data_IF_344105560773
#
_entry.id   IF_344105560773
#
_cell.length_a   1.000
_cell.length_b   1.000
_cell.length_c   1.000
_cell.angle_alpha   90.00
_cell.angle_beta   90.00
_cell.angle_gamma   90.00
#
_symmetry.space_group_name_H-M   'P 1'
#
loop_
_entity.id
_entity.type
_entity.pdbx_description
1 polymer ?
#
# COMPACT_ATOMS: atom_id res chain seq x y z
N UNK A 1 48.30 5.02 -3.82
CA UNK A 1 47.67 4.97 -2.11
C UNK A 1 46.30 5.82 -2.57
N UNK A 2 46.17 6.95 -3.12
CA UNK A 2 44.93 7.94 -2.58
C UNK A 2 43.88 6.91 -4.11
N UNK A 3 44.44 6.27 -5.16
CA UNK A 3 43.25 6.27 -5.98
C UNK A 3 42.43 4.42 -5.29
N UNK A 4 42.98 3.69 -4.28
CA UNK A 4 42.38 2.66 -3.67
C UNK A 4 41.37 2.93 -2.34
N UNK A 5 41.91 4.77 -1.87
CA UNK A 5 40.89 4.93 -0.64
C UNK A 5 39.76 5.95 -2.13
N UNK A 6 39.48 6.00 -3.55
CA UNK A 6 38.51 6.60 -3.97
C UNK A 6 37.92 5.46 -4.36
N UNK A 7 37.92 4.36 -4.47
CA UNK A 7 37.81 3.47 -5.25
C UNK A 7 37.02 2.83 -3.95
N UNK A 8 37.39 2.67 -2.90
CA UNK A 8 37.08 2.45 -1.85
C UNK A 8 35.42 2.60 -1.31
N UNK A 9 35.97 4.27 -1.13
CA UNK A 9 34.62 5.42 -0.98
C UNK A 9 33.51 5.45 -2.10
N UNK A 10 34.11 5.06 -3.22
CA UNK A 10 33.39 4.79 -4.59
C UNK A 10 32.13 3.80 -4.54
N UNK A 11 32.94 2.28 -3.99
CA UNK A 11 32.33 1.23 -3.83
C UNK A 11 31.53 1.09 -2.39
N UNK A 12 31.58 2.16 -1.43
CA UNK A 12 31.06 2.36 -0.10
C UNK A 12 29.72 2.90 -0.41
N UNK A 13 29.42 4.09 -1.27
CA UNK A 13 28.25 4.80 -2.20
C UNK A 13 27.82 4.08 -2.80
N UNK A 14 28.44 3.02 -3.31
CA UNK A 14 27.75 2.31 -4.49
C UNK A 14 27.21 1.26 -3.81
N UNK A 15 27.37 0.62 -3.16
CA UNK A 15 26.87 -0.37 -2.16
C UNK A 15 25.79 0.36 -0.82
N UNK A 16 26.24 1.51 -0.73
CA UNK A 16 24.93 2.42 0.14
C UNK A 16 24.14 2.51 -0.86
N UNK A 17 24.25 3.23 -1.70
CA UNK A 17 23.02 3.11 -2.91
C UNK A 17 21.98 1.75 -3.19
N UNK A 18 22.78 0.79 -3.41
CA UNK A 18 22.70 -0.72 -3.29
C UNK A 18 21.88 -1.19 -2.72
N UNK A 19 21.68 -0.67 -1.45
CA UNK A 19 21.48 -1.44 -0.46
C UNK A 19 20.08 -0.77 0.58
N UNK A 20 20.28 1.03 0.08
CA UNK A 20 19.01 1.75 0.04
C UNK A 20 18.02 1.61 -0.99
N UNK A 21 18.41 0.74 -2.30
CA UNK A 21 17.69 0.33 -3.55
C UNK A 21 16.89 -1.19 -3.42
N UNK A 22 17.73 -1.85 -2.41
CA UNK A 22 17.31 -2.87 -2.11
C UNK A 22 16.36 -3.25 -0.93
N UNK A 23 15.99 -2.48 0.07
CA UNK A 23 15.31 -2.71 1.13
C UNK A 23 13.85 -2.81 0.85
N UNK A 24 13.06 -2.79 -0.63
CA UNK A 24 12.15 -2.97 -1.03
C UNK A 24 11.70 -4.49 -1.72
N UNK A 25 12.62 -4.99 -1.72
CA UNK A 25 12.35 -6.13 -2.45
C UNK A 25 11.23 -6.86 -2.43
N UNK A 26 10.50 -7.12 -1.13
CA UNK A 26 9.21 -7.91 -0.35
C UNK A 26 8.13 -6.84 -0.62
N UNK A 27 7.96 -6.21 -1.02
CA UNK A 27 6.35 -5.57 -1.29
C UNK A 27 5.47 -6.40 -2.10
N UNK A 28 5.63 -7.02 -3.21
CA UNK A 28 4.57 -7.55 -3.77
C UNK A 28 4.10 -8.44 -2.35
N UNK A 29 4.67 -9.05 -1.47
CA UNK A 29 3.85 -10.01 -0.21
C UNK A 29 2.91 -9.00 0.83
N UNK A 30 2.98 -7.94 0.81
CA UNK A 30 3.06 -6.85 1.62
C UNK A 30 1.35 -6.46 1.36
N UNK A 31 0.56 -5.93 1.98
CA UNK A 31 -0.86 -5.78 2.24
C UNK A 31 -0.87 -4.25 2.46
N UNK A 32 -1.26 -3.53 2.05
CA UNK A 32 -1.37 -1.97 2.65
C UNK A 32 -2.80 -1.84 2.67
N UNK A 33 -3.69 -1.68 3.65
CA UNK A 33 -4.98 -1.10 3.75
C UNK A 33 -4.80 0.79 3.91
N UNK A 34 -5.56 1.21 3.15
CA UNK A 34 -6.01 2.22 3.24
C UNK A 34 -7.14 2.48 3.49
N UNK A 35 -8.40 4.05 4.24
CA UNK A 35 -9.10 4.07 4.16
C UNK A 35 -9.13 5.61 3.59
N UNK A 36 -10.73 5.83 3.52
CA UNK A 36 -10.71 7.28 2.60
C UNK A 36 -10.46 7.69 1.45
N UNK A 37 -10.40 6.48 0.35
CA UNK A 37 -9.53 6.68 -1.10
C UNK A 37 -10.69 7.33 -2.16
N UNK A 38 -11.86 8.09 -1.99
CA UNK A 38 -12.37 8.74 -2.75
C UNK A 38 -11.82 9.86 -2.83
N UNK A 39 -11.10 10.82 -2.52
CA UNK A 39 -10.35 11.90 -3.66
C UNK A 39 -9.50 12.40 -2.45
N UNK A 40 -8.35 13.20 -3.30
CA UNK A 40 -7.51 13.99 -2.05
C UNK A 40 -6.23 12.81 -2.16
N UNK A 41 -5.63 12.86 -0.83
CA UNK A 41 -4.57 11.75 -0.21
C UNK A 41 -4.12 10.55 -0.77
N UNK A 42 -5.34 9.62 0.00
CA UNK A 42 -5.55 8.62 -0.38
C UNK A 42 -5.79 8.16 -1.51
N UNK A 43 -6.44 8.80 -2.45
CA UNK A 43 -6.40 8.39 -3.65
C UNK A 43 -4.92 8.25 -4.48
N UNK A 44 -4.21 9.65 -4.24
CA UNK A 44 -3.13 9.41 -5.27
C UNK A 44 -1.66 8.37 -3.95
N UNK A 45 -2.08 8.33 -2.72
CA UNK A 45 -0.90 7.64 -1.71
C UNK A 45 -1.46 5.91 -2.62
N UNK A 46 -2.57 5.78 -2.87
CA UNK A 46 -3.27 4.64 -3.12
C UNK A 46 -2.49 3.71 -4.90
N UNK A 47 -2.35 5.04 -5.15
CA UNK A 47 -2.01 5.20 -7.11
C UNK A 47 -0.44 4.72 -6.75
N UNK A 48 0.17 5.81 -6.22
CA UNK A 48 1.87 5.59 -6.14
C UNK A 48 1.90 4.20 -5.00
N UNK A 49 0.98 3.45 -4.57
CA UNK A 49 1.30 2.40 -4.42
C UNK A 49 1.44 0.90 -4.95
N UNK A 50 0.25 1.43 -5.80
CA UNK A 50 -0.30 0.50 -7.08
C UNK A 50 0.81 0.39 -8.18
N UNK A 51 1.92 1.88 -8.51
CA UNK A 51 2.62 2.06 -9.71
C UNK A 51 3.55 1.28 -9.21
N UNK A 52 4.03 1.58 -7.50
CA UNK A 52 5.62 0.59 -7.05
C UNK A 52 5.07 -0.80 -6.94
N UNK A 53 3.91 -1.08 -7.43
CA UNK A 53 3.77 -2.25 -7.29
C UNK A 53 3.47 -3.80 -5.95
N UNK A 54 3.06 -2.94 -5.35
CA UNK A 54 2.47 -3.17 -3.70
C UNK A 54 0.98 -3.84 -3.98
N UNK A 55 0.38 -4.38 -3.33
CA UNK A 55 -1.16 -5.20 -2.96
C UNK A 55 -1.63 -4.35 -2.50
N UNK A 56 -2.41 -3.28 -2.54
CA UNK A 56 -3.36 -2.18 -1.86
C UNK A 56 -4.95 -2.52 -2.01
N UNK A 57 -4.95 -2.35 -0.47
CA UNK A 57 -6.53 -2.19 -0.12
C UNK A 57 -7.47 -1.45 0.10
N UNK A 58 -8.14 -0.61 -0.68
CA UNK A 58 -8.49 0.77 -0.61
C UNK A 58 -9.87 0.98 -0.52
N UNK A 59 -10.10 1.62 0.71
CA UNK A 59 -11.58 1.57 1.22
C UNK A 59 -12.03 2.80 1.21
N UNK A 60 -12.94 3.13 0.12
CA UNK A 60 -13.72 4.29 -0.36
C UNK A 60 -15.47 4.51 0.26
N UNK A 61 -15.77 5.98 0.98
CA UNK A 61 -16.72 5.97 1.56
C UNK A 61 -18.08 6.14 0.75
N UNK A 62 -17.59 6.10 -1.01
CA UNK A 62 -18.58 6.45 -1.89
C UNK A 62 -18.03 5.24 -2.99
N UNK A 63 -19.07 4.91 -4.14
CA UNK A 63 -19.01 3.65 -4.84
C UNK A 63 -18.73 4.47 -6.31
N UNK A 64 -18.53 5.88 -6.50
CA UNK A 64 -17.84 6.29 -7.59
C UNK A 64 -16.35 6.71 -7.16
N UNK A 65 -15.93 6.98 -6.39
CA UNK A 65 -14.51 7.08 -5.58
C UNK A 65 -14.03 5.50 -5.84
N UNK A 66 -14.47 4.06 -5.59
CA UNK A 66 -13.60 3.14 -5.78
C UNK A 66 -13.31 3.01 -7.11
N UNK A 67 -14.70 2.86 -7.82
CA UNK A 67 -14.80 2.92 -9.19
C UNK A 67 -13.66 3.53 -9.86
N UNK A 68 -13.65 5.02 -9.31
CA UNK A 68 -13.13 5.57 -10.25
C UNK A 68 -11.30 5.18 -10.15
N UNK A 69 -10.84 4.82 -8.85
CA UNK A 69 -9.53 3.94 -8.49
C UNK A 69 -9.33 3.09 -9.23
N UNK A 70 -10.12 2.20 -9.19
CA UNK A 70 -10.23 1.02 -10.16
C UNK A 70 -10.03 0.84 -11.24
N UNK A 71 -10.50 1.67 -11.88
CA UNK A 71 -10.68 2.02 -13.10
C UNK A 71 -9.11 2.50 -14.06
N UNK A 72 -8.20 3.20 -12.81
CA UNK A 72 -6.94 3.62 -12.59
C UNK A 72 -5.83 2.98 -12.16
N UNK A 73 -6.37 2.11 -12.01
CA UNK A 73 -5.38 1.04 -11.11
C UNK A 73 -5.51 0.01 -11.51
N UNK A 74 -4.08 -1.39 -11.24
CA UNK A 74 -3.77 -2.64 -11.79
C UNK A 74 -5.15 -3.23 -11.18
N UNK A 75 -4.98 -4.97 -11.08
CA UNK A 75 -6.21 -5.87 -10.29
C UNK A 75 -4.88 -5.78 -9.09
N UNK A 76 -4.47 -5.69 -8.65
CA UNK A 76 -3.38 -5.69 -7.44
C UNK A 76 -3.91 -4.43 -6.44
N UNK A 77 -4.44 -3.46 -6.79
CA UNK A 77 -5.37 -2.65 -5.93
C UNK A 77 -6.85 -3.46 -5.96
N UNK A 78 -7.50 -3.76 -4.89
CA UNK A 78 -8.41 -4.01 -4.74
C UNK A 78 -9.32 -2.72 -3.97
N UNK A 79 -10.56 -2.59 -4.69
CA UNK A 79 -11.49 -1.36 -3.74
C UNK A 79 -12.59 -2.36 -2.78
N UNK A 80 -12.88 -1.23 -1.95
CA UNK A 80 -14.49 -2.22 -1.28
C UNK A 80 -14.93 -0.64 -0.36
N UNK A 81 -15.96 -0.75 -0.50
CA UNK A 81 -17.03 0.24 0.09
C UNK A 81 -17.24 -0.16 1.38
N UNK A 82 -16.60 1.30 2.35
CA UNK A 82 -15.88 1.41 3.98
C UNK A 82 -16.44 2.43 4.49
N UNK A 83 -17.73 3.04 5.14
CA UNK A 83 -18.39 3.91 5.78
C UNK A 83 -17.16 3.60 7.57
N UNK A 84 -17.08 4.64 7.65
CA UNK A 84 -16.30 4.32 8.60
C UNK A 84 -17.10 4.90 10.02
N UNK A 85 -18.21 5.19 9.88
CA UNK A 85 -18.73 5.95 11.06
C UNK A 85 -20.19 4.61 11.81
N UNK A 86 -20.18 3.51 10.61
CA UNK A 86 -21.17 2.42 11.26
C UNK A 86 -20.28 0.78 11.66
N UNK A 87 -20.78 0.62 12.35
CA UNK A 87 -19.91 -0.17 12.96
C UNK A 87 -19.87 -1.50 12.51
N UNK A 88 -21.17 -2.57 11.34
CA UNK A 88 -21.46 -3.01 10.74
C UNK A 88 -20.72 -3.31 9.64
N UNK A 89 -20.55 -1.94 8.63
CA UNK A 89 -19.34 -1.45 7.46
C UNK A 89 -17.83 -1.87 8.07
N UNK A 90 -17.44 -1.25 8.89
CA UNK A 90 -16.24 -1.70 10.09
C UNK A 90 -15.60 -3.26 10.32
N UNK A 91 -16.84 -3.66 10.42
CA UNK A 91 -16.99 -5.32 10.50
C UNK A 91 -16.68 -5.90 9.50
N UNK A 92 -17.73 -5.74 8.35
CA UNK A 92 -17.52 -6.27 6.88
C UNK A 92 -16.15 -5.90 6.18
N UNK A 93 -15.56 -4.90 6.15
CA UNK A 93 -14.62 -4.60 5.51
C UNK A 93 -13.11 -5.39 6.08
N UNK A 94 -13.27 -5.25 7.96
CA UNK A 94 -12.72 -6.42 8.53
C UNK A 94 -12.95 -7.95 7.68
N UNK A 95 -13.61 -8.14 7.79
CA UNK A 95 -13.56 -9.65 7.03
C UNK A 95 -13.30 -9.85 5.50
N UNK A 96 -13.26 -9.08 4.98
CA UNK A 96 -13.14 -8.27 3.74
C UNK A 96 -11.47 -8.60 3.35
N UNK A 97 -11.38 -8.00 3.96
CA UNK A 97 -9.07 -7.80 4.68
C UNK A 97 -8.74 -9.14 5.02
N UNK A 98 -9.71 -9.81 6.18
CA UNK A 98 -8.57 -11.30 6.65
C UNK A 98 -9.18 -11.98 5.19
N UNK A 99 -10.30 -11.92 4.34
CA UNK A 99 -10.42 -12.99 2.80
C UNK A 99 -9.48 -12.44 2.58
N UNK A 100 -9.18 -11.12 1.80
CA UNK A 100 -7.83 -10.69 0.81
C UNK A 100 -6.62 -11.20 1.41
N UNK A 101 -6.40 -11.46 2.85
CA UNK A 101 -5.33 -11.38 2.86
C UNK A 101 -4.88 -13.26 3.28
N UNK A 102 -5.71 -14.34 3.74
CA UNK A 102 -5.69 -15.04 4.14
C UNK A 102 -5.38 -16.56 3.44
N UNK A 103 -5.72 -15.81 1.60
CA UNK A 103 -5.66 -16.92 0.67
C UNK A 103 -4.18 -17.86 0.40
N UNK A 104 -3.08 -16.98 0.24
CA UNK A 104 -1.87 -17.67 0.38
C UNK A 104 -1.04 -18.21 1.80
N UNK A 105 -1.30 -19.99 1.50
CA UNK A 105 -0.71 -20.72 2.76
C UNK A 105 0.32 -20.26 3.44
N UNK A 106 0.49 -20.77 4.63
CA UNK A 106 1.90 -20.85 5.55
C UNK A 106 2.74 -19.52 5.60
N UNK A 107 2.77 -18.47 5.33
CA UNK A 107 3.04 -18.02 6.09
C UNK A 107 2.74 -16.35 5.64
N UNK A 108 2.27 -15.76 7.04
CA UNK A 108 1.09 -14.95 6.95
C UNK A 108 1.30 -13.55 6.24
N UNK A 109 0.76 -13.39 4.93
CA UNK A 109 1.06 -11.91 4.76
C UNK A 109 0.74 -11.23 6.04
N UNK A 110 1.17 -10.48 7.02
CA UNK A 110 0.91 -9.53 7.77
C UNK A 110 0.40 -7.87 6.17
N UNK A 111 -0.42 -8.01 7.34
CA UNK A 111 -0.72 -6.69 6.85
C UNK A 111 0.13 -5.24 7.44
N UNK A 112 0.80 -4.70 6.60
CA UNK A 112 2.22 -4.23 6.57
C UNK A 112 1.81 -2.55 7.14
N UNK A 113 0.60 -2.09 7.12
CA UNK A 113 0.29 -1.27 7.48
C UNK A 113 -1.08 -0.43 7.27
N UNK A 114 -1.80 0.25 8.31
CA UNK A 114 -2.90 0.52 8.28
C UNK A 114 -2.86 2.47 8.22
N UNK A 115 -3.19 2.86 6.62
CA UNK A 115 -3.23 4.56 6.45
C UNK A 115 -4.57 4.60 6.45
N UNK A 116 -5.11 5.24 8.21
CA UNK A 116 -6.31 5.78 8.24
C UNK A 116 -6.42 7.42 7.80
N UNK A 117 -6.78 7.87 7.01
CA UNK A 117 -7.02 9.20 6.44
C UNK A 117 -8.10 10.22 6.91
N UNK A 118 -8.40 10.73 8.03
CA UNK A 118 -9.63 11.31 8.53
C UNK A 118 -9.66 12.35 7.91
N UNK A 119 -11.12 12.63 6.60
CA UNK A 119 -10.79 13.41 6.07
C UNK A 119 -12.30 14.29 7.29
N UNK A 120 -12.17 15.49 8.03
CA UNK A 120 -13.38 15.98 8.81
C UNK A 120 -14.36 16.54 7.46
N UNK A 121 -15.43 15.84 8.13
CA UNK A 121 -16.49 15.87 6.82
C UNK A 121 -16.74 17.37 7.44
N UNK A 122 -16.44 18.39 7.01
CA UNK A 122 -17.60 19.73 7.09
C UNK A 122 -18.70 19.62 6.00
#
# INVERSE_FOLDING_TARGET
MWLYLAALLGLYFLRRWYQERQKVENLTEKFVFITGCDSGFGNLLARQLDARGLRVLAACLTQKGAEQLDKVTSERLKTSILDVTSKESVAAATEWVKGCIGSKGESLPSLWCLCAIGGTGD
#
